data_IF_429602074008
#
_entry.id   IF_429602074008
#
_cell.length_a   1.000
_cell.length_b   1.000
_cell.length_c   1.000
_cell.angle_alpha   90.00
_cell.angle_beta   90.00
_cell.angle_gamma   90.00
#
_symmetry.space_group_name_H-M   'P 1'
#
loop_
_entity.id
_entity.type
_entity.pdbx_description
1 polymer ?
#
# COMPACT_ATOMS: atom_id res chain seq x y z
N UNK A 1 5.00 3.36 -10.89
CA UNK A 1 3.45 2.34 -10.92
C UNK A 1 2.75 3.62 -10.03
N UNK A 2 1.49 3.35 -10.15
CA UNK A 2 0.41 3.62 -8.83
C UNK A 2 -0.18 2.44 -8.70
N UNK A 3 0.07 2.32 -7.08
CA UNK A 3 -0.24 1.62 -6.26
C UNK A 3 -1.87 1.22 -6.65
N UNK A 4 -1.99 -0.04 -6.46
CA UNK A 4 -3.57 -0.55 -6.84
C UNK A 4 -4.29 -0.54 -5.23
N UNK A 5 -5.29 0.20 -4.98
CA UNK A 5 -5.79 -0.24 -3.69
C UNK A 5 -7.53 -0.64 -3.95
N UNK A 6 -7.29 -1.70 -2.75
CA UNK A 6 -8.53 -2.45 -2.88
C UNK A 6 -9.12 -2.23 -1.82
N UNK A 7 -10.48 -1.28 -1.84
CA UNK A 7 -11.39 -1.39 -0.24
C UNK A 7 -11.90 -2.47 -0.18
N UNK A 8 -11.67 -3.64 0.64
CA UNK A 8 -11.88 -4.52 1.41
C UNK A 8 -13.56 -4.07 2.00
N UNK A 9 -14.61 -4.31 1.11
CA UNK A 9 -16.40 -4.28 2.33
C UNK A 9 -16.29 -5.34 2.65
N UNK A 10 -16.04 -6.69 1.86
CA UNK A 10 -15.70 -8.11 2.91
C UNK A 10 -17.59 -8.09 3.06
N UNK A 11 -17.87 -8.51 4.37
CA UNK A 11 -19.09 -8.97 4.73
C UNK A 11 -19.42 -7.85 5.53
N UNK A 12 -18.87 -6.29 5.42
CA UNK A 12 -19.60 -5.44 5.94
C UNK A 12 -20.97 -4.86 5.75
N UNK A 13 -21.25 -5.09 4.81
CA UNK A 13 -22.61 -4.96 4.18
C UNK A 13 -23.92 -5.62 5.13
N UNK A 14 -23.05 -6.68 6.05
CA UNK A 14 -24.37 -7.74 7.14
C UNK A 14 -25.64 -7.98 6.06
N UNK A 15 -25.61 -8.79 4.85
CA UNK A 15 -26.23 -9.26 4.69
C UNK A 15 -27.85 -8.10 3.73
N UNK A 16 -27.10 -7.19 3.70
CA UNK A 16 -28.24 -6.18 2.74
C UNK A 16 -27.60 -5.27 2.20
N UNK A 17 -27.62 -5.82 0.46
CA UNK A 17 -27.65 -4.91 -0.60
C UNK A 17 -27.63 -3.65 -0.77
N UNK A 18 -28.54 -3.13 0.14
CA UNK A 18 -28.58 -1.61 0.38
C UNK A 18 -27.34 -0.85 1.02
N UNK A 19 -26.91 -1.45 1.71
CA UNK A 19 -25.56 -1.81 3.01
C UNK A 19 -24.29 -1.59 2.04
N UNK A 20 -24.69 -2.75 1.20
CA UNK A 20 -23.42 -2.85 0.04
C UNK A 20 -23.31 -1.31 -1.03
N UNK A 21 -24.55 -1.20 -1.47
CA UNK A 21 -23.92 0.48 -2.49
C UNK A 21 -23.96 0.81 -1.74
N UNK A 22 -23.89 1.52 -0.20
CA UNK A 22 -23.74 2.77 0.05
C UNK A 22 -22.04 2.41 0.14
N UNK A 23 -21.67 0.92 0.81
CA UNK A 23 -20.17 0.89 1.22
C UNK A 23 -19.91 1.19 -0.51
N UNK A 24 -20.01 0.94 -1.93
CA UNK A 24 -19.85 1.21 -3.24
C UNK A 24 -19.95 2.47 -3.58
N UNK A 25 -20.38 3.20 -2.63
CA UNK A 25 -20.39 4.87 -2.87
C UNK A 25 -19.30 5.40 -2.32
N UNK A 26 -19.40 4.91 -0.91
CA UNK A 26 -18.26 5.50 -0.28
C UNK A 26 -16.47 5.15 -0.45
N UNK A 27 -16.41 3.93 -1.36
CA UNK A 27 -15.02 3.41 -1.72
C UNK A 27 -15.03 4.54 -2.90
N UNK A 28 -15.83 4.71 -4.30
CA UNK A 28 -15.66 5.96 -4.78
C UNK A 28 -15.53 6.56 -4.59
N UNK A 29 -16.14 7.70 -3.56
CA UNK A 29 -15.59 9.08 -3.09
C UNK A 29 -14.38 8.72 -2.68
N UNK A 30 -13.71 7.56 -2.36
CA UNK A 30 -12.67 7.56 -1.43
C UNK A 30 -11.39 7.78 -2.26
N UNK A 31 -12.00 6.86 -3.24
CA UNK A 31 -10.84 7.56 -4.93
C UNK A 31 -9.77 5.99 -4.96
N UNK A 32 -10.61 4.55 -4.47
CA UNK A 32 -9.69 3.69 -4.63
C UNK A 32 -9.95 3.01 -5.92
N UNK A 33 -9.49 2.07 -6.17
CA UNK A 33 -9.33 1.38 -7.52
C UNK A 33 -10.13 0.30 -7.75
N UNK A 34 -10.44 -0.16 -6.41
CA UNK A 34 -11.48 -1.59 -6.27
C UNK A 34 -12.15 -1.33 -5.28
N UNK A 35 -13.39 -1.71 -5.06
CA UNK A 35 -14.40 -2.51 -3.96
C UNK A 35 -13.93 -3.80 -3.95
N UNK A 36 -13.68 -4.41 -2.91
CA UNK A 36 -14.23 -6.29 -3.06
C UNK A 36 -14.94 -6.75 -2.05
N UNK A 37 -15.45 -7.45 -2.42
CA UNK A 37 -16.71 -8.00 -1.56
C UNK A 37 -16.39 -9.87 -1.17
N UNK A 38 -16.98 -11.06 -0.40
CA UNK A 38 -17.08 -12.36 -0.74
C UNK A 38 -18.24 -12.79 -0.82
N UNK A 39 -18.09 -13.65 -1.62
CA UNK A 39 -18.83 -14.90 -1.57
C UNK A 39 -18.81 -15.94 -1.24
N UNK A 40 -20.15 -16.87 -1.20
CA UNK A 40 -20.04 -17.83 -0.19
C UNK A 40 -21.45 -18.10 0.06
N UNK A 41 -21.22 -19.33 0.38
CA UNK A 41 -22.56 -20.18 0.71
C UNK A 41 -22.37 -21.06 1.87
N UNK A 42 -22.63 -20.47 3.02
CA UNK A 42 -22.35 -20.78 4.32
C UNK A 42 -22.20 -22.04 4.66
N UNK A 43 -22.89 -23.09 4.15
CA UNK A 43 -23.37 -24.65 3.86
C UNK A 43 -22.15 -25.40 3.74
N UNK A 44 -21.35 -24.25 2.70
CA UNK A 44 -20.44 -25.13 1.69
C UNK A 44 -18.99 -24.70 2.60
N UNK A 45 -18.82 -23.80 3.01
CA UNK A 45 -17.84 -23.15 3.77
C UNK A 45 -17.68 -23.58 5.20
N UNK A 46 -18.03 -23.48 6.06
CA UNK A 46 -17.90 -24.23 7.15
C UNK A 46 -18.48 -25.97 7.83
N UNK A 47 -18.25 -26.33 8.28
CA UNK A 47 -19.30 -27.48 8.76
C UNK A 47 -20.17 -27.26 10.09
N UNK A 48 -20.98 -27.97 10.55
CA UNK A 48 -22.02 -27.56 11.79
C UNK A 48 -21.00 -27.44 12.87
N UNK A 49 -19.85 -28.06 12.90
CA UNK A 49 -18.97 -28.29 14.05
C UNK A 49 -17.94 -27.00 14.34
N UNK A 50 -17.84 -26.49 13.74
CA UNK A 50 -16.71 -25.37 12.91
C UNK A 50 -17.44 -24.10 14.24
N UNK A 51 -15.97 -23.50 14.93
CA UNK A 51 -15.91 -22.88 16.24
C UNK A 51 -15.30 -21.72 15.39
N UNK A 52 -15.77 -20.13 16.26
CA UNK A 52 -15.96 -19.25 15.60
C UNK A 52 -14.06 -18.88 15.99
N UNK A 53 -13.49 -17.77 15.16
CA UNK A 53 -12.27 -17.10 15.91
C UNK A 53 -12.57 -16.68 16.60
N UNK A 54 -11.46 -15.91 17.63
CA UNK A 54 -11.73 -15.37 19.56
C UNK A 54 -12.00 -14.06 19.28
N UNK A 55 -11.76 -13.40 17.86
CA UNK A 55 -12.42 -12.01 17.68
C UNK A 55 -13.81 -12.15 17.21
N UNK A 56 -14.26 -13.23 16.48
CA UNK A 56 -15.55 -13.42 15.73
C UNK A 56 -16.85 -13.35 17.31
N UNK A 57 -16.07 -14.51 18.15
CA UNK A 57 -16.80 -14.64 19.51
C UNK A 57 -17.27 -13.09 20.05
N UNK A 58 -16.08 -12.12 20.03
CA UNK A 58 -16.14 -10.92 21.01
C UNK A 58 -16.82 -10.12 20.05
N UNK A 59 -17.48 -9.69 18.66
CA UNK A 59 -17.94 -8.95 17.94
C UNK A 59 -19.55 -9.56 17.37
N UNK A 60 -19.70 -11.19 17.59
CA UNK A 60 -20.85 -11.28 17.16
C UNK A 60 -21.68 -12.52 18.06
N UNK A 61 -21.24 -12.57 19.23
CA UNK A 61 -22.09 -13.16 20.10
C UNK A 61 -21.56 -14.81 19.94
N UNK A 62 -22.48 -15.79 21.30
CA UNK A 62 -22.07 -17.23 21.13
C UNK A 62 -22.70 -18.14 20.01
N UNK A 63 -23.49 -17.22 19.16
CA UNK A 63 -23.66 -18.26 17.86
C UNK A 63 -22.91 -19.05 17.20
N UNK A 64 -23.44 -19.99 16.17
CA UNK A 64 -22.32 -20.60 15.54
C UNK A 64 -21.56 -20.25 14.58
N UNK A 65 -19.95 -20.49 14.19
CA UNK A 65 -20.03 -19.98 12.70
C UNK A 65 -20.79 -20.43 11.78
N UNK A 66 -21.01 -21.22 11.49
CA UNK A 66 -22.33 -21.51 10.34
C UNK A 66 -23.33 -19.85 10.14
N UNK A 67 -24.01 -19.91 11.67
CA UNK A 67 -25.05 -19.22 11.83
C UNK A 67 -24.90 -17.83 11.77
N UNK A 68 -23.39 -17.34 11.82
CA UNK A 68 -23.29 -16.33 12.10
C UNK A 68 -22.83 -15.70 10.54
N UNK A 69 -22.44 -16.45 9.48
CA UNK A 69 -22.13 -16.70 8.11
C UNK A 69 -23.16 -16.56 7.41
N UNK A 70 -24.36 -17.45 7.50
CA UNK A 70 -25.58 -17.35 6.88
C UNK A 70 -26.22 -15.82 7.26
N UNK A 71 -25.80 -15.07 8.20
CA UNK A 71 -26.24 -13.75 8.40
C UNK A 71 -26.03 -12.34 7.45
N UNK A 72 -24.76 -13.46 6.84
CA UNK A 72 -24.17 -12.37 6.33
C UNK A 72 -24.37 -12.56 4.89
N UNK A 73 -24.57 -13.63 4.15
CA UNK A 73 -24.87 -14.20 2.54
C UNK A 73 -25.49 -12.97 1.93
N UNK A 74 -25.11 -12.26 1.02
CA UNK A 74 -25.99 -12.11 -0.47
C UNK A 74 -26.39 -13.60 -1.20
N UNK A 75 -27.47 -13.07 -2.06
CA UNK A 75 -27.87 -14.18 -2.92
C UNK A 75 -26.76 -13.92 -4.36
N UNK A 76 -26.96 -14.89 -5.08
CA UNK A 76 -26.36 -14.56 -7.04
C UNK A 76 -26.45 -13.53 -7.50
N UNK A 77 -28.16 -13.61 -7.11
CA UNK A 77 -28.41 -12.22 -8.14
C UNK A 77 -28.17 -10.90 -7.72
N UNK A 78 -28.16 -10.88 -6.10
CA UNK A 78 -27.61 -9.28 -5.69
C UNK A 78 -26.42 -8.76 -6.00
N UNK A 79 -25.61 -10.46 -5.96
CA UNK A 79 -24.15 -9.86 -6.40
C UNK A 79 -23.95 -9.42 -7.90
N UNK A 80 -25.10 -9.37 -9.08
CA UNK A 80 -24.77 -9.26 -10.52
C UNK A 80 -25.62 -8.19 -9.91
N UNK A 81 -26.93 -7.58 -8.81
CA UNK A 81 -27.42 -6.22 -9.19
C UNK A 81 -26.12 -5.39 -8.58
N UNK A 82 -25.58 -5.26 -7.64
CA UNK A 82 -24.20 -5.36 -7.24
C UNK A 82 -22.98 -4.27 -7.81
N UNK A 83 -22.88 -5.84 -8.66
CA UNK A 83 -21.57 -5.18 -10.20
C UNK A 83 -22.01 -4.58 -11.14
N UNK A 84 -23.73 -4.62 -11.60
CA UNK A 84 -24.08 -3.39 -11.96
C UNK A 84 -24.15 -1.94 -11.54
N UNK A 85 -24.24 -2.40 -10.20
CA UNK A 85 -24.36 -0.66 -9.85
C UNK A 85 -22.80 -0.26 -9.71
N UNK A 86 -21.70 -0.95 -9.44
CA UNK A 86 -20.37 -1.08 -9.27
C UNK A 86 -19.96 -0.58 -10.77
N UNK A 87 -20.11 -1.00 -11.79
CA UNK A 87 -20.14 -0.52 -13.27
C UNK A 87 -20.90 0.62 -13.53
N UNK A 88 -22.20 1.24 -13.00
CA UNK A 88 -22.73 2.57 -13.71
C UNK A 88 -21.99 3.35 -12.51
N UNK A 89 -21.57 3.21 -11.25
CA UNK A 89 -20.74 4.30 -10.61
C UNK A 89 -19.33 4.59 -10.93
N UNK A 90 -19.05 3.63 -11.75
CA UNK A 90 -17.65 3.76 -12.69
C UNK A 90 -16.46 3.38 -11.59
N UNK A 91 -16.62 2.48 -10.31
CA UNK A 91 -15.74 1.66 -9.35
C UNK A 91 -16.02 -0.09 -10.16
N UNK A 92 -14.49 -0.49 -9.65
CA UNK A 92 -14.48 -1.73 -10.06
C UNK A 92 -14.51 -2.71 -9.28
N UNK A 93 -14.98 -3.90 -9.63
CA UNK A 93 -15.86 -4.51 -8.91
C UNK A 93 -14.92 -6.09 -8.50
N UNK A 94 -14.60 -6.37 -7.59
CA UNK A 94 -13.84 -7.81 -6.88
C UNK A 94 -14.97 -8.53 -6.02
N UNK A 95 -14.63 -9.72 -5.96
CA UNK A 95 -15.08 -10.99 -4.92
C UNK A 95 -14.43 -12.25 -4.58
N UNK A 96 -13.79 -12.18 -3.59
CA UNK A 96 -13.23 -13.77 -3.02
C UNK A 96 -14.51 -14.74 -3.23
N UNK A 97 -14.15 -15.63 -3.70
CA UNK A 97 -15.12 -17.04 -3.73
C UNK A 97 -15.04 -17.42 -2.59
N UNK A 98 -15.24 -18.42 -1.80
CA UNK A 98 -14.77 -19.28 -0.65
C UNK A 98 -15.74 -20.15 -0.57
N UNK A 99 -16.04 -20.75 -1.51
CA UNK A 99 -16.39 -22.25 -2.03
C UNK A 99 -16.73 -22.18 -3.34
N UNK A 100 -16.49 -23.82 -4.00
CA UNK A 100 -16.87 -23.92 -5.63
C UNK A 100 -17.91 -23.53 -6.51
N UNK A 101 -19.22 -23.62 -5.47
CA UNK A 101 -20.14 -22.65 -6.36
C UNK A 101 -19.61 -21.56 -6.19
N UNK A 102 -19.70 -20.32 -5.70
CA UNK A 102 -19.04 -19.51 -5.89
C UNK A 102 -17.84 -19.21 -6.47
N UNK A 103 -17.22 -19.63 -6.59
CA UNK A 103 -16.14 -19.71 -8.08
C UNK A 103 -16.73 -20.00 -9.35
N UNK A 104 -17.54 -20.73 -9.75
CA UNK A 104 -18.27 -21.31 -10.71
C UNK A 104 -19.37 -19.87 -11.29
N UNK A 105 -19.91 -19.47 -9.92
CA UNK A 105 -20.78 -18.22 -10.28
C UNK A 105 -19.97 -17.28 -10.72
N UNK A 106 -18.96 -16.80 -9.75
CA UNK A 106 -18.27 -15.31 -10.20
C UNK A 106 -16.90 -15.76 -11.40
N UNK A 107 -17.28 -16.51 -11.74
CA UNK A 107 -16.50 -17.02 -13.39
C UNK A 107 -17.44 -16.66 -14.39
N UNK A 108 -18.46 -16.15 -14.15
CA UNK A 108 -19.54 -15.61 -15.58
C UNK A 108 -19.53 -14.25 -15.05
N UNK A 109 -18.85 -13.65 -13.88
CA UNK A 109 -18.51 -12.05 -13.75
C UNK A 109 -17.32 -11.88 -14.15
N UNK A 110 -17.59 -10.24 -14.77
CA UNK A 110 -16.17 -9.86 -15.25
C UNK A 110 -15.89 -9.23 -14.18
N UNK A 111 -14.37 -9.60 -13.78
CA UNK A 111 -13.67 -9.01 -12.57
C UNK A 111 -12.12 -9.54 -13.12
N UNK A 112 -11.06 -8.54 -13.03
CA UNK A 112 -10.09 -8.22 -13.38
C UNK A 112 -8.90 -9.38 -13.16
N UNK A 113 -9.29 -10.40 -11.80
CA UNK A 113 -8.00 -10.71 -11.47
C UNK A 113 -8.63 -11.72 -10.55
N UNK A 114 -8.48 -13.03 -9.86
CA UNK A 114 -8.56 -13.36 -8.49
C UNK A 114 -8.38 -13.04 -7.58
N UNK A 115 -8.81 -12.99 -6.45
CA UNK A 115 -8.31 -12.99 -4.85
C UNK A 115 -8.49 -14.16 -3.82
N UNK A 116 -7.58 -14.47 -3.54
CA UNK A 116 -6.71 -16.05 -3.05
C UNK A 116 -6.80 -15.37 -1.43
N UNK A 117 -7.78 -15.80 -0.51
CA UNK A 117 -7.22 -15.55 1.01
C UNK A 117 -6.20 -16.31 1.49
N UNK A 118 -5.97 -15.96 2.50
CA UNK A 118 -4.65 -17.24 2.89
C UNK A 118 -4.95 -18.44 3.52
N UNK A 119 -6.60 -18.22 3.84
CA UNK A 119 -6.93 -19.97 4.02
C UNK A 119 -6.79 -21.09 3.28
N UNK A 120 -6.77 -20.12 1.94
CA UNK A 120 -7.13 -20.88 0.74
C UNK A 120 -5.41 -21.03 -0.24
N UNK A 121 -4.82 -20.54 0.80
CA UNK A 121 -3.06 -21.47 0.14
C UNK A 121 -2.60 -22.67 0.27
N UNK A 122 -3.16 -23.25 1.34
CA UNK A 122 -2.93 -25.12 1.23
C UNK A 122 -4.64 -25.46 0.85
N UNK A 123 -5.08 -25.38 0.24
CA UNK A 123 -6.40 -25.95 -0.68
C UNK A 123 -5.70 -26.25 -2.08
N UNK A 124 -5.42 -27.22 -2.11
CA UNK A 124 -4.73 -27.44 -3.40
C UNK A 124 -6.12 -27.68 -4.81
N UNK A 125 -7.19 -28.39 -4.12
CA UNK A 125 -8.57 -28.30 -5.16
C UNK A 125 -8.95 -27.34 -5.63
N UNK A 126 -8.82 -26.06 -4.90
CA UNK A 126 -9.25 -24.47 -4.77
C UNK A 126 -8.77 -23.75 -5.76
N UNK A 127 -7.56 -23.87 -5.18
CA UNK A 127 -6.10 -23.23 -6.20
C UNK A 127 -6.37 -23.64 -7.79
N UNK A 128 -6.62 -24.95 -7.58
CA UNK A 128 -6.51 -25.37 -9.38
C UNK A 128 -7.80 -25.30 -9.83
N UNK A 129 -9.01 -25.16 -9.35
CA UNK A 129 -10.26 -24.50 -9.52
C UNK A 129 -10.09 -23.15 -10.24
N UNK A 130 -9.41 -22.04 -9.44
CA UNK A 130 -9.28 -21.07 -9.66
C UNK A 130 -8.60 -20.73 -11.06
N UNK A 131 -6.83 -21.76 -10.83
CA UNK A 131 -5.81 -21.00 -12.29
C UNK A 131 -6.61 -22.10 -13.36
N UNK A 132 -7.55 -23.05 -13.71
CA UNK A 132 -8.23 -23.39 -14.50
C UNK A 132 -8.80 -22.15 -15.85
N UNK A 133 -9.49 -21.03 -15.07
CA UNK A 133 -10.21 -19.95 -15.03
C UNK A 133 -9.12 -19.16 -16.29
N UNK A 134 -7.89 -19.28 -16.36
CA UNK A 134 -6.77 -18.96 -16.69
C UNK A 134 -6.42 -17.14 -16.33
N UNK A 135 -7.07 -16.54 -15.58
CA UNK A 135 -7.20 -15.31 -14.76
C UNK A 135 -5.92 -14.97 -14.06
N UNK A 136 -5.74 -13.65 -14.23
CA UNK A 136 -4.58 -13.18 -13.10
C UNK A 136 -5.01 -13.56 -11.24
N UNK A 137 -3.88 -13.62 -10.90
CA UNK A 137 -4.21 -14.10 -9.01
C UNK A 137 -3.41 -13.37 -8.29
N UNK A 138 -4.15 -12.63 -7.57
CA UNK A 138 -3.88 -11.93 -6.09
C UNK A 138 -3.72 -12.71 -4.64
N UNK A 139 -2.50 -13.58 -4.15
CA UNK A 139 -2.48 -14.13 -2.97
C UNK A 139 -2.19 -13.45 -1.87
N UNK A 140 -3.09 -13.85 -0.70
CA UNK A 140 -2.76 -13.62 0.57
C UNK A 140 -1.98 -14.14 1.43
N UNK A 141 -1.21 -14.34 1.98
CA UNK A 141 -0.03 -15.16 2.65
C UNK A 141 -0.05 -15.04 3.95
N UNK A 142 -0.83 -14.87 4.55
CA UNK A 142 -0.86 -15.10 6.44
C UNK A 142 -0.93 -16.11 6.30
N UNK A 143 -0.88 -16.44 7.59
CA UNK A 143 -0.45 -17.68 8.27
C UNK A 143 0.29 -18.69 7.55
N UNK A 144 1.37 -18.44 6.66
CA UNK A 144 1.48 -19.55 5.78
C UNK A 144 3.13 -19.32 6.28
N UNK A 145 3.89 -20.72 5.76
CA UNK A 145 5.18 -20.30 6.14
C UNK A 145 5.57 -20.56 4.09
N UNK A 146 7.14 -20.32 3.95
CA UNK A 146 7.76 -19.80 2.52
C UNK A 146 7.18 -21.26 1.58
N UNK A 147 7.89 -22.33 2.34
CA UNK A 147 7.27 -23.50 1.50
C UNK A 147 5.89 -23.83 1.07
N UNK A 148 5.06 -23.78 1.46
CA UNK A 148 3.44 -23.15 1.72
C UNK A 148 3.00 -22.26 0.20
N UNK A 149 3.58 -21.07 0.60
CA UNK A 149 3.04 -20.27 -0.81
C UNK A 149 3.87 -20.88 -1.67
N UNK A 150 5.65 -20.96 -1.88
CA UNK A 150 6.32 -21.65 -3.30
C UNK A 150 5.25 -22.91 -3.73
N UNK A 151 4.36 -23.97 -2.73
CA UNK A 151 3.93 -25.17 -3.34
C UNK A 151 2.67 -24.25 -3.84
N UNK A 152 1.76 -23.19 -3.44
CA UNK A 152 0.98 -22.18 -4.27
C UNK A 152 0.84 -22.09 -5.18
N UNK A 153 1.97 -21.14 -5.45
CA UNK A 153 2.76 -20.03 -6.81
C UNK A 153 3.05 -22.02 -7.66
N UNK A 154 2.99 -22.77 -7.57
CA UNK A 154 4.05 -23.85 -8.28
C UNK A 154 2.56 -24.59 -8.76
N UNK A 155 1.45 -25.00 -8.02
CA UNK A 155 0.32 -25.23 -8.89
C UNK A 155 -0.52 -24.44 -9.43
N UNK A 156 -0.27 -22.88 -8.86
CA UNK A 156 -1.00 -21.79 -9.95
C UNK A 156 -0.69 -22.10 -11.84
N UNK A 157 0.73 -22.20 -11.45
CA UNK A 157 1.33 -22.18 -12.59
C UNK A 157 1.08 -23.05 -12.86
N UNK A 158 1.63 -24.39 -12.59
CA UNK A 158 1.30 -25.59 -13.40
C UNK A 158 -0.38 -26.00 -14.12
N UNK A 159 -1.25 -25.27 -13.25
CA UNK A 159 -2.64 -25.15 -14.15
C UNK A 159 -2.83 -23.78 -14.77
N UNK A 160 -1.95 -23.05 -15.12
CA UNK A 160 -1.77 -21.65 -16.35
C UNK A 160 -1.83 -20.44 -15.97
N UNK A 161 -2.05 -20.02 -14.46
CA UNK A 161 -2.03 -18.85 -14.45
C UNK A 161 -0.67 -18.04 -15.00
N UNK A 162 -0.43 -17.22 -15.59
CA UNK A 162 0.87 -16.24 -16.06
C UNK A 162 1.11 -15.29 -15.15
N UNK A 163 0.28 -14.96 -14.67
CA UNK A 163 0.00 -13.67 -13.54
C UNK A 163 -0.08 -13.69 -11.82
N UNK A 164 0.93 -13.51 -11.27
CA UNK A 164 0.49 -14.01 -9.79
C UNK A 164 1.12 -12.56 -9.19
N UNK A 165 -0.07 -11.97 -8.20
CA UNK A 165 1.16 -11.18 -7.29
C UNK A 165 0.66 -11.77 -5.76
N UNK A 166 1.57 -11.07 -4.68
CA UNK A 166 1.23 -11.81 -3.41
C UNK A 166 1.14 -10.21 -2.61
N UNK A 167 0.36 -10.72 -1.40
CA UNK A 167 -0.11 -9.96 -0.37
C UNK A 167 0.21 -10.47 0.59
N UNK A 168 1.77 -10.12 1.77
CA UNK A 168 1.97 -10.09 2.83
C UNK A 168 0.88 -9.92 4.12
N UNK A 169 0.19 -10.23 4.67
CA UNK A 169 -0.78 -10.30 5.97
C UNK A 169 -0.35 -10.67 6.73
N UNK A 170 -0.94 -10.46 7.96
CA UNK A 170 -1.48 -11.31 9.75
C UNK A 170 -3.04 -11.24 9.30
N UNK A 171 -3.17 -12.33 10.20
CA UNK A 171 -4.72 -12.92 10.03
C UNK A 171 -5.47 -12.29 11.59
N UNK A 172 -4.83 -11.79 12.12
CA UNK A 172 -5.73 -11.22 13.55
C UNK A 172 -6.47 -9.76 13.07
N UNK A 173 -7.43 -10.06 13.72
CA UNK A 173 -8.23 -8.49 13.76
C UNK A 173 -9.02 -7.89 14.88
N UNK A 174 -8.18 -6.91 15.38
CA UNK A 174 -6.98 -6.17 14.53
C UNK A 174 -5.37 -6.85 14.92
N UNK A 175 -4.55 -6.15 13.73
CA UNK A 175 -3.47 -7.23 14.41
C UNK A 175 -2.63 -6.13 14.80
N UNK A 176 -1.91 -6.43 16.28
CA UNK A 176 -1.21 -6.22 16.69
C UNK A 176 -0.07 -5.48 15.52
N UNK A 177 1.04 -3.96 16.19
CA UNK A 177 1.64 -3.37 15.30
C UNK A 177 2.95 -4.32 15.11
N UNK A 178 3.28 -5.11 16.66
CA UNK A 178 4.47 -5.63 16.17
C UNK A 178 4.28 -7.22 15.74
N UNK A 179 3.19 -7.43 15.12
CA UNK A 179 3.09 -8.79 14.42
C UNK A 179 2.58 -8.51 12.70
N UNK A 180 2.84 -7.16 12.63
CA UNK A 180 2.76 -6.47 11.36
C UNK A 180 4.08 -7.51 10.02
N UNK A 181 5.45 -7.04 11.08
CA UNK A 181 6.28 -7.48 9.81
C UNK A 181 6.74 -7.02 8.45
N UNK A 182 6.80 -6.13 8.34
CA UNK A 182 6.49 -5.35 6.86
C UNK A 182 8.00 -5.75 5.54
N UNK A 183 8.74 -6.01 6.71
CA UNK A 183 10.07 -6.25 6.19
C UNK A 183 9.69 -7.93 5.54
N UNK A 184 8.88 -8.28 5.54
CA UNK A 184 8.56 -10.25 5.31
C UNK A 184 7.96 -9.56 3.73
N UNK A 185 7.53 -8.38 3.11
CA UNK A 185 7.23 -8.16 1.99
C UNK A 185 8.41 -7.98 0.99
N UNK A 186 9.58 -7.90 1.28
CA UNK A 186 10.90 -8.14 0.61
C UNK A 186 11.42 -9.42 0.54
N UNK A 187 11.19 -9.87 1.62
CA UNK A 187 11.87 -11.58 2.01
C UNK A 187 10.66 -12.04 0.45
N UNK A 188 9.58 -11.90 0.83
CA UNK A 188 8.55 -12.81 -0.21
C UNK A 188 8.64 -12.04 -1.89
N UNK A 189 9.38 -10.79 -2.07
CA UNK A 189 9.65 -10.15 -3.25
C UNK A 189 10.59 -10.80 -4.10
N UNK A 190 11.90 -11.15 -2.79
CA UNK A 190 13.35 -11.70 -3.51
C UNK A 190 13.53 -13.41 -3.31
N UNK A 191 12.67 -13.85 -2.64
CA UNK A 191 12.51 -15.35 -2.94
C UNK A 191 11.73 -15.82 -4.00
N UNK A 192 10.66 -15.18 -4.77
CA UNK A 192 9.71 -15.58 -5.63
C UNK A 192 9.63 -14.27 -7.13
N UNK A 193 10.73 -13.43 -6.71
CA UNK A 193 10.67 -12.43 -8.36
C UNK A 193 8.96 -11.73 -8.49
N UNK A 194 8.13 -12.08 -7.14
CA UNK A 194 6.59 -11.55 -8.31
C UNK A 194 6.02 -10.22 -7.24
N UNK A 195 5.75 -9.69 -7.92
CA UNK A 195 5.12 -8.33 -7.48
C UNK A 195 4.57 -8.35 -6.12
N UNK A 196 4.97 -7.43 -4.65
CA UNK A 196 3.88 -8.20 -3.23
C UNK A 196 3.87 -6.67 -2.91
N UNK A 197 2.42 -6.66 -2.61
CA UNK A 197 1.84 -5.93 -1.81
C UNK A 197 1.25 -6.58 -0.46
N UNK A 198 0.37 -5.69 -0.01
CA UNK A 198 0.41 -5.46 1.48
C UNK A 198 -1.29 -5.62 1.99
N UNK A 199 -1.93 -6.94 2.38
CA UNK A 199 -3.18 -6.75 3.01
C UNK A 199 -3.39 -6.26 4.64
N UNK A 200 -3.98 -5.37 4.86
CA UNK A 200 -3.74 -4.77 6.05
C UNK A 200 -5.35 -5.26 7.14
N UNK A 201 -4.70 -5.65 8.37
CA UNK A 201 -5.30 -5.76 9.33
C UNK A 201 -5.47 -5.09 10.69
N UNK A 202 -4.41 -4.23 10.89
CA UNK A 202 -4.08 -3.16 11.58
C UNK A 202 -5.29 -1.93 12.51
N UNK A 203 -5.63 -1.62 12.90
CA UNK A 203 -5.80 -0.36 13.23
C UNK A 203 -5.21 1.17 11.97
N UNK A 204 -6.06 2.07 12.04
CA UNK A 204 -5.70 3.46 11.22
C UNK A 204 -4.97 2.97 10.10
N UNK A 205 -3.91 4.05 9.98
CA UNK A 205 -3.95 4.26 8.29
C UNK A 205 -1.75 3.71 7.93
N UNK A 206 -1.30 3.87 9.08
CA UNK A 206 0.02 3.97 9.24
C UNK A 206 0.73 2.85 8.54
N UNK A 207 0.15 1.82 8.45
CA UNK A 207 1.10 0.40 8.16
C UNK A 207 0.71 0.47 6.80
N UNK A 208 -0.51 0.75 5.96
CA UNK A 208 -0.76 0.63 5.12
C UNK A 208 0.29 1.72 3.76
N UNK A 209 0.16 2.89 4.46
CA UNK A 209 1.29 4.28 3.94
C UNK A 209 2.17 3.62 4.01
N UNK A 210 3.36 2.89 5.15
CA UNK A 210 4.59 2.58 5.35
C UNK A 210 4.69 1.47 3.99
N UNK A 211 3.83 0.40 3.82
CA UNK A 211 3.94 -0.47 3.14
C UNK A 211 4.11 -0.03 1.81
N UNK A 212 3.55 0.89 1.34
CA UNK A 212 3.83 1.82 0.33
C UNK A 212 5.46 2.36 -0.35
N UNK A 213 5.55 2.64 1.31
CA UNK A 213 6.99 3.32 0.92
C UNK A 213 8.33 2.52 0.96
N UNK A 214 7.94 1.04 1.62
CA UNK A 214 8.70 -0.22 1.20
C UNK A 214 8.46 -0.78 -0.47
N UNK A 215 7.61 -0.08 -1.25
CA UNK A 215 7.53 -0.83 -2.67
C UNK A 215 6.34 -1.98 -2.26
N UNK A 216 5.28 -1.74 -1.73
CA UNK A 216 3.80 -2.29 -1.96
C UNK A 216 3.36 -2.14 -3.59
N UNK A 217 3.27 -3.13 -4.38
CA UNK A 217 2.20 -2.43 -5.20
C UNK A 217 0.70 -2.52 -5.49
N UNK A 218 0.11 -3.28 -4.21
CA UNK A 218 -1.10 -3.52 -3.94
C UNK A 218 -1.26 -3.16 -2.60
N UNK A 219 -2.21 -2.23 -2.00
CA UNK A 219 -2.78 -2.31 -0.89
C UNK A 219 -4.57 -2.76 -0.80
N UNK A 220 -4.77 -3.41 0.38
CA UNK A 220 -5.75 -3.71 1.05
C UNK A 220 -6.27 -3.64 2.22
N UNK A 221 -7.53 -2.78 2.25
CA UNK A 221 -7.93 -2.88 3.68
C UNK A 221 -9.16 -2.86 3.90
N UNK A 222 -9.46 -3.57 5.11
CA UNK A 222 -10.91 -3.68 4.93
C UNK A 222 -11.69 -2.10 5.36
N UNK A 223 -12.38 -1.90 5.13
CA UNK A 223 -13.70 -0.82 5.63
C UNK A 223 -14.90 -0.73 5.41
N UNK A 224 -15.76 -0.22 6.49
CA UNK A 224 -17.15 0.05 7.35
C UNK A 224 -17.69 1.52 7.12
N UNK A 225 -18.65 1.45 7.00
CA UNK A 225 -19.94 2.52 7.32
C UNK A 225 -19.33 3.01 8.60
N UNK A 226 -19.67 2.66 9.35
CA UNK A 226 -19.34 2.54 10.77
C UNK A 226 -18.81 1.38 12.11
N UNK A 227 -17.65 1.73 12.65
CA UNK A 227 -17.17 0.54 13.43
C UNK A 227 -17.54 -0.05 14.63
N UNK A 228 -18.87 0.79 14.60
CA UNK A 228 -19.65 0.12 15.97
C UNK A 228 -20.97 -0.16 15.34
N UNK A 229 -21.14 -0.75 14.28
CA UNK A 229 -22.25 -1.59 13.68
C UNK A 229 -21.63 -3.34 14.06
N UNK A 230 -22.62 -4.02 14.28
CA UNK A 230 -22.73 -5.34 14.43
C UNK A 230 -22.07 -6.30 13.58
N UNK A 231 -21.41 -7.08 13.43
CA UNK A 231 -20.56 -7.97 12.65
C UNK A 231 -18.83 -7.94 12.99
N UNK A 232 -18.12 -9.24 12.47
CA UNK A 232 -16.95 -9.89 12.74
C UNK A 232 -16.00 -8.75 12.22
N UNK A 233 -15.83 -8.00 10.90
CA UNK A 233 -14.98 -7.42 10.82
C UNK A 233 -15.10 -5.22 11.10
N UNK A 234 -16.38 -4.75 11.59
CA UNK A 234 -16.35 -3.21 11.39
C UNK A 234 -15.19 -2.74 12.46
N UNK A 235 -14.57 -3.42 13.65
CA UNK A 235 -13.85 -2.99 14.54
C UNK A 235 -12.43 -2.58 13.87
N UNK A 236 -12.14 -3.62 12.98
CA UNK A 236 -10.83 -3.37 12.12
C UNK A 236 -10.50 -2.38 11.11
N UNK A 237 -11.91 -2.40 10.64
CA UNK A 237 -12.19 -1.65 9.52
C UNK A 237 -11.96 -0.39 9.67
N UNK A 238 -11.89 1.03 8.57
CA UNK A 238 -11.37 2.09 8.21
C UNK A 238 -13.01 2.61 8.61
N UNK A 239 -13.15 3.63 8.60
CA UNK A 239 -14.34 4.53 8.03
C UNK A 239 -13.95 5.40 6.95
N UNK A 240 -15.08 5.76 6.25
CA UNK A 240 -14.86 6.78 4.90
C UNK A 240 -14.20 7.52 5.13
N UNK A 241 -14.16 8.23 6.20
CA UNK A 241 -13.13 9.36 6.25
C UNK A 241 -11.70 8.97 6.31
N UNK A 242 -11.47 7.86 7.06
CA UNK A 242 -10.14 7.25 7.30
C UNK A 242 -9.84 6.46 6.11
N UNK A 243 -10.66 6.18 5.36
CA UNK A 243 -10.32 5.62 4.23
C UNK A 243 -9.96 6.30 2.80
N UNK A 244 -10.80 7.87 2.86
CA UNK A 244 -10.08 8.31 1.95
C UNK A 244 -8.90 9.17 2.45
N UNK A 245 -8.35 9.41 3.57
CA UNK A 245 -7.09 9.77 4.01
C UNK A 245 -6.45 8.81 4.05
N UNK A 246 -6.42 7.75 4.25
CA UNK A 246 -5.31 6.52 3.74
C UNK A 246 -4.99 7.10 1.93
N UNK A 247 -6.26 6.47 1.04
CA UNK A 247 -6.06 6.76 -0.40
C UNK A 247 -4.81 8.16 -0.40
N UNK A 248 -5.56 9.31 0.13
CA UNK A 248 -4.81 10.48 -0.08
C UNK A 248 -3.08 10.45 0.06
N UNK A 249 -2.95 9.61 1.13
CA UNK A 249 -1.50 9.44 2.02
C UNK A 249 -0.66 8.45 1.22
N UNK A 250 -0.93 7.97 0.50
CA UNK A 250 -0.75 6.84 -0.04
C UNK A 250 -0.41 7.59 -1.87
N UNK A 251 -1.35 8.26 -2.04
CA UNK A 251 -1.08 9.05 -3.65
C UNK A 251 0.25 10.06 -3.53
N UNK A 252 0.23 10.66 -2.23
CA UNK A 252 1.27 11.84 -1.54
C UNK A 252 2.77 10.57 -1.69
N UNK A 253 2.32 9.58 -0.98
CA UNK A 253 3.81 8.88 -0.98
C UNK A 253 4.71 8.27 -2.25
N UNK A 254 3.28 7.78 -3.02
CA UNK A 254 4.07 7.65 -4.67
C UNK A 254 4.56 8.80 -5.15
N UNK A 255 4.47 10.10 -5.04
CA UNK A 255 5.29 10.90 -5.39
C UNK A 255 6.61 11.18 -4.68
N UNK A 256 6.52 11.18 -3.55
CA UNK A 256 7.51 10.99 -2.58
C UNK A 256 8.56 10.43 -2.74
N UNK A 257 8.45 9.28 -2.52
CA UNK A 257 9.27 7.82 -2.74
C UNK A 257 10.23 8.37 -3.85
N UNK A 258 10.05 8.76 -5.11
CA UNK A 258 11.32 9.70 -6.30
C UNK A 258 11.88 8.08 -6.71
N UNK A 259 13.40 8.50 -6.74
CA UNK A 259 14.24 7.76 -7.55
C UNK A 259 15.77 7.65 -6.36
N UNK A 260 16.24 6.68 -6.60
CA UNK A 260 17.75 6.22 -6.06
C UNK A 260 18.85 7.83 -6.30
N UNK A 261 18.15 8.63 -7.49
CA UNK A 261 19.05 9.24 -7.72
C UNK A 261 19.18 10.62 -6.73
N UNK A 262 20.16 10.91 -5.78
CA UNK A 262 20.64 11.75 -4.83
C UNK A 262 21.27 13.29 -5.85
N UNK A 263 20.18 14.27 -6.66
CA UNK A 263 20.78 15.17 -6.67
C UNK A 263 19.48 16.89 -6.54
N UNK A 264 20.09 18.44 -6.65
CA UNK A 264 19.18 18.84 -6.56
C UNK A 264 17.59 19.04 -7.02
N UNK A 265 16.42 18.88 -6.46
CA UNK A 265 15.13 19.21 -6.77
C UNK A 265 15.09 20.22 -7.67
N UNK A 266 14.07 20.61 -8.57
CA UNK A 266 13.71 21.74 -9.22
C UNK A 266 13.59 22.68 -8.27
N UNK A 267 12.50 22.50 -7.48
CA UNK A 267 12.32 23.07 -6.02
C UNK A 267 13.53 24.09 -5.12
N UNK A 268 14.65 23.25 -5.17
CA UNK A 268 15.54 23.25 -4.86
C UNK A 268 17.03 24.23 -5.47
N UNK A 269 16.68 23.98 -7.23
CA UNK A 269 17.63 24.77 -7.38
C UNK A 269 17.86 26.21 -7.30
N UNK A 270 16.96 26.92 -7.05
CA UNK A 270 16.95 28.50 -7.39
C UNK A 270 17.51 28.72 -5.78
N UNK A 271 17.35 27.69 -4.67
CA UNK A 271 18.03 28.32 -3.23
C UNK A 271 19.26 28.08 -3.19
N UNK A 272 20.20 27.27 -4.39
CA UNK A 272 21.64 27.15 -4.45
C UNK A 272 22.31 28.37 -4.40
N UNK A 273 22.19 29.11 -5.24
CA UNK A 273 22.84 30.28 -5.49
C UNK A 273 22.31 31.51 -3.98
N UNK A 274 21.07 31.36 -3.37
CA UNK A 274 20.78 32.25 -2.38
C UNK A 274 21.57 32.04 -0.89
N UNK A 275 21.52 30.21 -0.72
CA UNK A 275 21.44 29.28 0.52
C UNK A 275 23.02 29.24 0.55
N UNK A 276 23.63 29.01 -0.73
CA UNK A 276 25.15 28.50 -0.28
C UNK A 276 26.26 29.99 -0.11
N UNK A 277 27.64 29.68 0.19
CA UNK A 277 28.48 30.42 0.47
C UNK A 277 29.45 30.55 -0.70
N UNK A 278 30.10 31.73 -0.33
CA UNK A 278 30.86 31.96 -1.39
C UNK A 278 32.32 32.26 -0.26
N UNK A 279 33.44 32.57 -1.32
CA UNK A 279 34.63 33.13 -0.32
C UNK A 279 34.69 34.50 -0.94
N UNK A 280 34.71 35.34 0.39
CA UNK A 280 34.66 36.72 0.66
C UNK A 280 36.25 37.34 1.14
N UNK A 281 35.96 38.62 0.99
CA UNK A 281 37.38 38.95 1.61
C UNK A 281 36.84 39.58 3.39
N UNK A 282 37.30 39.04 4.12
CA UNK A 282 37.14 39.60 5.81
C UNK A 282 37.47 40.51 5.85
N UNK A 283 38.29 41.54 5.37
CA UNK A 283 38.46 43.17 5.27
C UNK A 283 39.40 43.57 4.00
N UNK A 284 39.83 44.74 3.78
CA UNK A 284 40.43 45.25 2.77
C UNK A 284 41.80 44.60 2.79
N UNK A 285 41.80 44.17 1.32
CA UNK A 285 43.21 43.15 0.49
C UNK A 285 43.14 44.14 -0.16
N UNK A 286 45.08 44.11 -0.69
CA UNK A 286 45.52 45.24 -1.14
C UNK A 286 46.35 43.83 -2.86
N UNK A 287 45.54 44.84 -3.91
CA UNK A 287 46.87 43.75 -4.93
C UNK A 287 47.82 43.22 -4.85
N UNK A 288 48.46 41.90 -4.73
CA UNK A 288 49.61 41.72 -4.55
C UNK A 288 49.46 40.92 -3.10
N UNK A 289 48.88 41.10 -2.10
CA UNK A 289 49.17 40.58 -1.01
C UNK A 289 48.40 39.14 -0.80
N UNK A 290 49.23 38.49 0.02
CA UNK A 290 48.44 36.89 0.10
C UNK A 290 47.10 36.75 0.79
N UNK A 291 46.35 36.10 -0.04
CA UNK A 291 45.09 35.44 0.65
C UNK A 291 45.35 34.12 1.67
N UNK A 292 44.87 34.78 2.45
CA UNK A 292 44.99 33.64 3.79
C UNK A 292 43.61 33.49 4.76
N UNK A 293 43.80 32.87 5.69
CA UNK A 293 42.99 32.67 6.69
C UNK A 293 42.38 33.81 7.51
N UNK A 294 43.67 34.75 7.61
CA UNK A 294 43.22 35.53 7.95
C UNK A 294 42.45 36.84 7.38
N UNK A 295 42.56 37.04 6.42
CA UNK A 295 42.21 37.96 5.54
C UNK A 295 40.91 37.98 4.68
N UNK A 296 40.63 36.15 4.98
CA UNK A 296 39.47 35.63 3.84
C UNK A 296 38.24 34.96 5.06
N UNK A 297 36.96 34.93 4.53
CA UNK A 297 35.87 34.48 5.16
C UNK A 297 35.10 33.64 4.01
N UNK A 298 33.77 32.95 5.02
CA UNK A 298 32.78 32.35 4.00
C UNK A 298 31.44 33.50 3.94
N UNK A 299 30.45 33.88 3.02
CA UNK A 299 29.51 34.48 3.63
C UNK A 299 28.80 34.04 1.90
N UNK A 300 27.42 34.06 2.65
CA UNK A 300 26.34 34.40 1.74
C UNK A 300 26.49 35.78 0.47
N UNK A 301 26.29 35.15 -0.74
CA UNK A 301 25.33 34.40 -1.62
C UNK A 301 26.44 33.58 -2.17
N UNK A 302 25.90 31.98 -2.99
CA UNK A 302 26.64 31.57 -3.67
C UNK A 302 26.58 31.53 -4.82
N UNK A 303 27.58 32.92 -5.46
CA UNK A 303 27.31 32.95 -6.96
C UNK A 303 29.18 33.20 -6.76
N UNK A 304 29.76 32.91 -6.49
CA UNK A 304 31.32 33.10 -6.35
C UNK A 304 31.86 32.21 -6.18
N UNK A 305 33.36 32.30 -5.82
CA UNK A 305 33.79 30.54 -5.56
C UNK A 305 33.48 29.93 -4.28
N UNK A 306 33.60 28.85 -4.60
CA UNK A 306 32.75 27.42 -3.72
C UNK A 306 34.14 27.85 -2.31
N UNK A 307 33.45 27.47 -0.86
CA UNK A 307 34.30 27.48 0.11
C UNK A 307 35.40 26.23 -0.16
N UNK A 308 34.57 25.16 -0.60
CA UNK A 308 35.50 23.70 -1.55
C UNK A 308 36.68 23.76 -1.75
N UNK A 309 36.81 24.97 -2.72
CA UNK A 309 38.32 25.37 -3.30
C UNK A 309 39.11 26.01 -2.30
N UNK A 310 38.86 26.75 -0.98
CA UNK A 310 38.92 26.87 -0.13
C UNK A 310 41.09 26.94 -0.12
N UNK A 311 40.96 25.71 0.02
CA UNK A 311 42.90 25.36 -0.32
C UNK A 311 43.38 25.71 -1.23
N UNK A 312 42.52 25.81 -2.73
CA UNK A 312 43.20 26.42 -3.71
C UNK A 312 43.32 27.91 -3.61
N UNK A 313 42.91 28.90 -3.06
CA UNK A 313 42.64 30.06 -2.97
C UNK A 313 43.64 30.51 -2.09
N UNK A 314 43.60 30.19 -0.83
CA UNK A 314 44.76 29.90 -0.03
C UNK A 314 46.54 29.74 -0.12
N UNK A 315 46.93 31.20 0.23
CA UNK A 315 48.58 31.23 -0.76
C UNK A 315 48.79 31.89 -2.00
N UNK A 316 47.33 32.09 -2.69
CA UNK A 316 47.85 33.01 -3.89
C UNK A 316 47.83 34.75 -3.81
N UNK A 317 47.84 35.21 -4.96
CA UNK A 317 48.00 36.82 -4.47
C UNK A 317 47.00 37.20 -5.13
N UNK A 318 46.35 38.58 -4.50
CA UNK A 318 45.23 39.27 -4.65
C UNK A 318 45.25 40.18 -6.38
N UNK A 319 44.50 39.40 -7.41
CA UNK A 319 45.23 40.35 -8.50
C UNK A 319 44.43 41.24 -8.73
N UNK A 320 43.42 41.94 -7.77
CA UNK A 320 43.12 43.72 -7.40
C UNK A 320 42.87 43.64 -6.23
N UNK A 321 42.51 45.37 -5.45
CA UNK A 321 42.03 45.60 -4.61
C UNK A 321 40.76 44.50 -4.20
N UNK A 322 40.50 44.30 -2.76
CA UNK A 322 39.25 44.09 -2.27
C UNK A 322 38.34 44.91 -0.89
N UNK A 323 37.62 45.21 -1.00
CA UNK A 323 37.07 45.40 -0.07
C UNK A 323 36.25 44.37 0.66
N UNK A 324 36.08 44.44 1.95
CA UNK A 324 35.29 43.66 3.28
C UNK A 324 33.96 43.34 2.41
N UNK A 325 33.74 42.05 2.49
CA UNK A 325 32.84 41.10 1.90
C UNK A 325 32.77 41.15 0.46
N UNK A 326 33.85 41.90 -0.52
CA UNK A 326 33.81 41.29 -1.67
C UNK A 326 34.34 40.07 -2.38
N UNK A 327 33.36 39.41 -2.85
CA UNK A 327 33.79 38.20 -3.48
C UNK A 327 35.10 38.25 -4.27
N UNK A 328 35.61 36.82 -3.65
CA UNK A 328 36.69 36.67 -4.05
C UNK A 328 37.26 36.43 -5.82
N UNK A 329 37.81 36.64 -6.43
CA UNK A 329 38.75 36.23 -7.54
C UNK A 329 40.28 35.56 -7.72
N UNK A 330 40.88 35.02 -8.70
CA UNK A 330 42.47 34.06 -8.80
C UNK A 330 42.33 34.13 -9.74
#
# INVERSE_FOLDING_TARGET
>A
MSVYIIAEAGVNHNGSLELAKKLVDCAKEAGVDCIKFQTFKAKNLVSPRAQKAEYQKKTTGEDTQLSMLQKLELSYDEFIELKEYCDKVGICFLSTPFDFDSIDFLSSIDMPFWKIPSGEVTNYPYLVALAKTGKPVVMSTGMCEMKEIEEAISVLRENGVKEISLLHCNTEYPTPFEDVNLKAMETLRDAFGLPVGYSDHTKGIEVPIAAVALGATIIEKHFTLDKNMEGPDHKASLEPSELKAMVSSIRNIEKAVGSFEKKPSDSEKKNIAIARKSIVAKCSIKKGEILSESNLTVKRPGNGINPMRWPDVIGTLAIHDFEEDDPIEV
#
